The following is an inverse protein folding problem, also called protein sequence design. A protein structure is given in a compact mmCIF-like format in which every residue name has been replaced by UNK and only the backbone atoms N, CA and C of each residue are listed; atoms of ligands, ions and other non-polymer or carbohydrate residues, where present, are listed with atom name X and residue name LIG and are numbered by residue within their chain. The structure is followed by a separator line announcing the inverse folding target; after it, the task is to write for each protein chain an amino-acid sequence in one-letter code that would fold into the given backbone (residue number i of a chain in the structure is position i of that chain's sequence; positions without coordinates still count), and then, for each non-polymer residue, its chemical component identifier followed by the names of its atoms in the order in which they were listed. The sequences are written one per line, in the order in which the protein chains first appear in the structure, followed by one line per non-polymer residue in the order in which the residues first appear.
data_IF_955083283145
#
_entry.id   IF_955083283145
#
_cell.length_a   1.000
_cell.length_b   1.000
_cell.length_c   1.000
_cell.angle_alpha   90.00
_cell.angle_beta   90.00
_cell.angle_gamma   90.00
#
_symmetry.space_group_name_H-M   'P 1'
#
loop_
_entity.id
_entity.type
_entity.pdbx_description
1 polymer ?
#
# COMPACT_ATOMS: atom_id res chain seq x y z
N UNK A 1 -7.25 45.72 0.67
CA UNK A 1 -6.53 44.37 1.60
C UNK A 1 -7.25 43.38 2.85
N UNK A 2 -7.77 42.39 2.60
CA UNK A 2 -7.81 41.86 4.03
C UNK A 2 -7.20 40.29 3.18
N UNK A 3 -6.31 39.38 4.57
CA UNK A 3 -6.41 38.43 4.95
C UNK A 3 -6.24 37.18 3.90
N UNK A 4 -5.23 36.84 4.07
CA UNK A 4 -4.51 35.51 3.97
C UNK A 4 -5.05 34.62 5.00
N UNK A 5 -6.09 34.20 4.70
CA UNK A 5 -6.69 32.20 5.09
C UNK A 5 -5.45 32.18 5.11
N UNK A 6 -4.63 31.81 6.32
CA UNK A 6 -3.21 30.72 6.83
C UNK A 6 -4.32 28.98 6.26
N UNK A 7 -4.36 28.40 4.77
CA UNK A 7 -4.65 26.98 5.28
C UNK A 7 -3.91 26.11 6.06
N UNK A 8 -4.05 26.56 7.48
CA UNK A 8 -3.27 25.06 7.91
C UNK A 8 -4.38 23.88 7.43
N UNK A 9 -3.73 23.62 5.97
CA UNK A 9 -3.95 22.30 5.68
C UNK A 9 -3.70 21.43 6.23
N UNK A 10 -4.46 20.80 7.37
CA UNK A 10 -3.98 19.29 8.41
C UNK A 10 -3.76 18.40 7.43
N UNK A 11 -2.54 18.01 7.44
CA UNK A 11 -2.15 17.05 6.76
C UNK A 11 -2.75 16.06 7.11
N UNK A 12 -3.45 15.78 6.79
CA UNK A 12 -4.32 14.68 6.47
C UNK A 12 -3.27 13.77 5.43
N UNK A 13 -2.17 12.93 6.05
CA UNK A 13 -1.49 12.02 4.98
C UNK A 13 -2.60 10.93 4.37
N UNK A 14 -3.04 11.74 2.94
CA UNK A 14 -4.37 10.92 2.34
C UNK A 14 -3.35 9.69 1.94
N UNK A 15 -3.56 8.32 2.30
CA UNK A 15 -2.77 7.14 2.17
C UNK A 15 -2.37 7.16 0.29
N UNK A 16 -1.75 7.01 -0.32
CA UNK A 16 -1.77 6.56 -1.44
C UNK A 16 -2.53 6.15 -2.86
N UNK A 17 -3.13 7.19 -2.96
CA UNK A 17 -3.64 6.41 -4.32
C UNK A 17 -3.53 5.35 -5.38
N UNK A 18 -2.35 5.37 -5.32
CA UNK A 18 -1.31 4.47 -6.16
C UNK A 18 -1.43 3.35 -5.48
N UNK A 19 -1.45 3.22 -4.41
CA UNK A 19 -0.98 1.94 -3.67
C UNK A 19 -1.30 0.53 -4.24
N UNK A 20 -2.65 0.65 -4.35
CA UNK A 20 -3.17 -0.59 -5.66
C UNK A 20 -2.34 -0.77 -6.79
N UNK A 21 -2.13 0.24 -7.35
CA UNK A 21 -1.36 -0.49 -8.62
C UNK A 21 0.08 -0.55 -8.37
N UNK A 22 0.55 -0.05 -6.95
CA UNK A 22 1.88 -1.05 -6.83
C UNK A 22 2.14 -1.77 -6.21
N UNK A 23 1.05 -2.34 -5.82
CA UNK A 23 0.71 -3.46 -5.56
C UNK A 23 0.63 -4.70 -6.25
N UNK A 24 -0.06 -4.13 -7.50
CA UNK A 24 -0.02 -5.11 -8.95
C UNK A 24 0.99 -5.15 -8.93
N UNK A 25 1.87 -4.06 -9.45
CA UNK A 25 3.37 -3.76 -9.96
C UNK A 25 4.37 -4.61 -9.27
N UNK A 26 4.52 -5.02 -8.01
CA UNK A 26 4.96 -5.62 -7.22
C UNK A 26 4.97 -7.21 -7.44
N UNK A 27 3.77 -7.23 -7.71
CA UNK A 27 2.87 -8.86 -8.05
C UNK A 27 3.54 -9.76 -9.33
N UNK A 28 3.41 -8.49 -10.37
CA UNK A 28 4.07 -8.95 -11.42
C UNK A 28 5.45 -8.94 -11.50
N UNK A 29 6.09 -8.66 -11.05
CA UNK A 29 7.48 -7.90 -11.17
C UNK A 29 8.03 -9.52 -9.87
N UNK A 30 7.46 -9.88 -8.77
CA UNK A 30 7.83 -11.31 -8.21
C UNK A 30 7.51 -12.28 -8.80
N UNK A 31 6.51 -12.29 -10.03
CA UNK A 31 5.77 -13.62 -10.72
C UNK A 31 4.95 -14.12 -9.19
N UNK A 32 4.14 -13.00 -8.78
CA UNK A 32 3.62 -13.73 -7.24
C UNK A 32 1.63 -14.07 -8.18
N UNK A 33 1.13 -14.76 -7.86
CA UNK A 33 -0.43 -15.09 -7.90
C UNK A 33 -1.01 -14.09 -6.42
N UNK A 34 -2.61 -14.07 -6.82
CA UNK A 34 -2.98 -13.47 -5.61
C UNK A 34 -3.23 -14.55 -4.25
N UNK A 35 -3.25 -15.58 -4.72
CA UNK A 35 -3.03 -16.70 -4.11
C UNK A 35 -1.92 -16.43 -3.17
N UNK A 36 -1.00 -16.20 -3.34
CA UNK A 36 0.23 -16.85 -3.34
C UNK A 36 0.79 -15.34 -2.25
N UNK A 37 -0.05 -14.20 -2.18
CA UNK A 37 0.30 -13.06 -2.18
C UNK A 37 -0.41 -13.35 -0.35
N UNK A 38 -2.04 -13.52 -0.48
CA UNK A 38 -2.30 -13.45 1.05
C UNK A 38 -1.67 -14.40 1.62
N UNK A 39 -1.57 -15.71 1.02
CA UNK A 39 -1.00 -16.79 2.20
C UNK A 39 0.20 -16.58 2.87
N UNK A 40 1.26 -15.75 2.38
CA UNK A 40 2.71 -15.28 2.81
C UNK A 40 2.25 -14.34 3.64
N UNK A 41 1.46 -13.55 3.44
CA UNK A 41 0.95 -11.77 4.63
C UNK A 41 0.47 -12.63 5.66
N UNK A 42 -0.40 -13.48 5.20
CA UNK A 42 -1.50 -14.58 6.61
C UNK A 42 -2.74 -13.60 6.84
N UNK A 43 -3.01 -13.01 5.09
CA UNK A 43 -3.95 -12.27 5.45
C UNK A 43 -5.31 -13.27 4.68
N UNK A 44 -6.69 -12.67 5.05
CA UNK A 44 -7.60 -13.03 4.21
C UNK A 44 -8.02 -12.80 2.36
N UNK A 45 -7.99 -13.16 1.92
CA UNK A 45 -8.13 -13.13 0.32
C UNK A 45 -8.67 -12.00 0.01
N UNK A 46 -10.09 -11.17 0.90
CA UNK A 46 -10.33 -9.66 0.75
C UNK A 46 -9.83 -8.94 1.12
N UNK A 47 -8.31 -8.77 2.19
CA UNK A 47 -7.96 -8.28 2.70
C UNK A 47 -7.16 -6.93 1.49
N UNK A 48 -5.96 -7.59 0.79
CA UNK A 48 -5.41 -7.46 -0.73
C UNK A 48 -6.69 -7.02 -1.62
N UNK A 49 -7.53 -7.47 -1.88
CA UNK A 49 -8.25 -6.33 -2.39
C UNK A 49 -9.19 -5.31 -2.63
N UNK A 50 -9.31 -5.25 -1.20
CA UNK A 50 -9.72 -3.76 -0.59
C UNK A 50 -8.89 -2.99 -0.74
N UNK A 51 -7.37 -3.42 -0.77
CA UNK A 51 -6.57 -2.41 -0.62
C UNK A 51 -6.36 -1.92 -2.24
N UNK A 52 -6.40 -2.50 -2.76
CA UNK A 52 -6.32 -2.37 -4.43
C UNK A 52 -7.60 -2.10 -5.50
N UNK A 53 -8.99 -2.09 -4.68
CA UNK A 53 -10.29 -1.53 -5.23
C UNK A 53 -10.92 -0.85 -4.53
N UNK A 54 -10.55 -0.89 -3.12
CA UNK A 54 -11.23 0.05 -2.63
C UNK A 54 -10.58 1.36 -1.85
N UNK A 55 -9.35 1.15 -2.11
CA UNK A 55 -8.70 2.07 -1.49
C UNK A 55 -8.63 2.44 0.24
N UNK A 56 -8.64 0.35 0.72
CA UNK A 56 -9.06 1.17 2.20
C UNK A 56 -7.22 0.64 2.57
N UNK A 57 -6.72 1.22 4.08
CA UNK A 57 -5.72 1.59 4.13
C UNK A 57 -5.01 0.48 5.16
N UNK A 58 -4.33 -0.38 4.69
CA UNK A 58 -3.47 -1.58 5.44
C UNK A 58 -3.21 -1.16 6.63
N UNK A 59 -3.72 -1.98 7.71
CA UNK A 59 -2.70 -1.26 9.18
C UNK A 59 -1.45 -1.80 9.08
N UNK A 60 -0.66 -0.77 10.37
CA UNK A 60 0.94 -1.00 10.45
C UNK A 60 1.33 -2.11 10.30
N UNK A 61 0.85 -3.03 10.60
CA UNK A 61 1.15 -5.04 10.81
C UNK A 61 0.93 -5.42 9.41
N UNK A 62 0.39 -5.30 8.37
CA UNK A 62 -0.07 -5.36 7.10
C UNK A 62 1.02 -4.86 6.23
N UNK A 63 1.61 -3.06 6.22
CA UNK A 63 2.73 -2.55 5.64
C UNK A 63 3.83 -3.00 5.34
N UNK A 64 3.90 -3.41 7.23
CA UNK A 64 5.37 -4.11 7.44
C UNK A 64 5.46 -5.49 7.13
N UNK A 65 4.41 -6.34 6.85
CA UNK A 65 4.57 -7.52 6.06
C UNK A 65 4.78 -7.40 5.11
N UNK A 66 4.25 -6.61 4.19
CA UNK A 66 4.13 -5.97 2.69
C UNK A 66 5.58 -6.02 2.35
N UNK A 67 6.21 -4.75 3.39
CA UNK A 67 7.39 -4.41 3.06
C UNK A 67 8.53 -5.46 3.22
N UNK A 68 8.65 -6.16 4.21
CA UNK A 68 9.12 -7.27 4.79
C UNK A 68 9.35 -8.30 3.43
N UNK A 69 8.12 -8.90 2.64
CA UNK A 69 8.31 -9.70 1.69
C UNK A 69 8.65 -8.67 0.08
N UNK A 70 8.26 -7.43 0.33
CA UNK A 70 9.07 -7.01 -0.58
C UNK A 70 10.42 -7.25 -1.32
N UNK A 71 10.94 -6.77 0.45
CA UNK A 71 12.12 -6.77 0.68
C UNK A 71 12.96 -7.68 0.41
N UNK A 72 12.48 -9.23 0.40
CA UNK A 72 13.07 -10.74 0.32
C UNK A 72 13.08 -10.47 -1.39
N UNK A 73 12.65 -9.84 -2.11
CA UNK A 73 12.67 -9.72 -3.70
C UNK A 73 13.21 -8.99 -4.12
N UNK A 74 13.87 -8.12 -3.50
CA UNK A 74 14.80 -6.72 -3.48
C UNK A 74 13.67 -5.44 -4.38
N UNK A 75 12.56 -5.45 -3.96
CA UNK A 75 11.15 -4.75 -4.40
C UNK A 75 10.87 -3.89 -3.57
N UNK A 76 11.41 -3.29 -2.28
CA UNK A 76 10.77 -2.38 -0.87
C UNK A 76 10.53 -0.82 -1.51
N UNK A 77 11.46 -0.87 -2.41
CA UNK A 77 11.73 0.70 -3.42
C UNK A 77 10.17 0.92 -3.65
N UNK A 78 9.11 -0.11 -3.86
CA UNK A 78 7.73 0.09 -4.57
C UNK A 78 7.12 0.53 -3.70
N UNK A 79 7.28 0.47 -2.24
CA UNK A 79 6.20 1.02 -0.90
C UNK A 79 6.92 2.10 -0.20
N UNK A 80 8.09 2.32 -0.37
CA UNK A 80 8.98 3.59 0.49
C UNK A 80 8.54 4.77 -0.64
N UNK A 81 8.01 5.73 0.47
CA UNK A 81 7.23 7.01 -0.15
C UNK A 81 8.40 8.06 0.81
#
# INVERSE_FOLDING_TARGET
MPRQRTHHSRITRRFPADFGERLVRFMEAADLSWAELYRRLGVDPETPRRWRDKGVRPTGEHLMALLNLADSFGLGHLFRD
#
